data_IF_037506010144
#
_entry.id   IF_037506010144
#
_cell.length_a   1.000
_cell.length_b   1.000
_cell.length_c   1.000
_cell.angle_alpha   90.00
_cell.angle_beta   90.00
_cell.angle_gamma   90.00
#
_symmetry.space_group_name_H-M   'P 1'
#
loop_
_entity.id
_entity.type
_entity.pdbx_description
1 polymer ?
#
# COMPACT_ATOMS: atom_id res chain seq x y z
N UNK A 1 -19.51 -54.91 3.12
CA UNK A 1 -19.84 -54.16 1.88
C UNK A 1 -18.47 -53.27 1.97
N UNK A 2 -17.89 -53.66 0.40
CA UNK A 2 -16.36 -52.67 0.04
C UNK A 2 -16.95 -51.33 -0.40
N UNK A 3 -16.14 -50.35 0.55
CA UNK A 3 -16.22 -49.22 0.66
C UNK A 3 -16.13 -48.44 -1.26
N UNK A 4 -16.49 -47.74 -1.60
CA UNK A 4 -17.12 -46.90 -3.17
C UNK A 4 -15.80 -45.62 -2.58
N UNK A 5 -15.03 -45.60 -3.29
CA UNK A 5 -14.12 -44.62 -3.51
C UNK A 5 -14.98 -43.21 -4.63
N UNK A 6 -15.18 -42.22 -3.76
CA UNK A 6 -16.13 -40.82 -4.50
C UNK A 6 -17.26 -40.75 -3.25
N UNK A 7 -18.08 -41.34 -2.85
CA UNK A 7 -19.12 -41.44 -2.06
C UNK A 7 -19.04 -40.48 -0.87
N UNK A 8 -17.92 -40.12 -0.30
CA UNK A 8 -18.08 -39.33 1.24
C UNK A 8 -16.88 -38.16 1.29
N UNK A 9 -16.65 -37.23 0.45
CA UNK A 9 -15.47 -36.41 0.39
C UNK A 9 -16.24 -35.55 0.52
N UNK A 10 -15.39 -34.48 1.55
CA UNK A 10 -16.01 -32.87 1.10
C UNK A 10 -15.57 -32.00 -0.14
N UNK A 11 -16.53 -31.61 -0.31
CA UNK A 11 -16.69 -31.16 -2.00
C UNK A 11 -15.59 -30.09 -2.41
N UNK A 12 -15.05 -30.73 -3.79
CA UNK A 12 -13.87 -29.88 -3.80
C UNK A 12 -13.88 -27.94 -3.95
N UNK A 13 -13.64 -27.17 -3.51
CA UNK A 13 -14.30 -26.06 -3.07
C UNK A 13 -14.96 -25.67 -2.39
N UNK A 14 -15.46 -26.17 -1.42
CA UNK A 14 -15.86 -26.00 -0.29
C UNK A 14 -15.52 -25.08 1.01
N UNK A 15 -15.49 -23.92 1.61
CA UNK A 15 -14.98 -23.09 1.87
C UNK A 15 -14.56 -23.60 3.09
N UNK A 16 -13.72 -23.23 3.81
CA UNK A 16 -13.24 -23.86 4.88
C UNK A 16 -13.58 -22.71 6.24
N UNK A 17 -14.67 -23.34 6.91
CA UNK A 17 -15.41 -22.09 7.63
C UNK A 17 -15.02 -21.98 9.14
N UNK A 18 -13.92 -22.38 9.74
CA UNK A 18 -13.23 -22.13 10.95
C UNK A 18 -12.02 -21.18 10.00
N UNK A 19 -11.48 -21.39 9.15
CA UNK A 19 -10.45 -20.65 8.15
C UNK A 19 -10.62 -19.02 8.02
N UNK A 20 -12.29 -19.02 7.32
CA UNK A 20 -13.09 -17.82 7.18
C UNK A 20 -13.45 -17.17 8.85
N UNK A 21 -13.86 -17.88 9.45
CA UNK A 21 -13.86 -17.54 10.85
C UNK A 21 -12.61 -16.46 11.30
N UNK A 22 -11.55 -17.43 11.29
CA UNK A 22 -10.52 -16.78 11.94
C UNK A 22 -9.75 -15.47 11.32
N UNK A 23 -10.06 -15.86 9.44
CA UNK A 23 -9.50 -14.24 8.95
C UNK A 23 -10.45 -13.21 9.32
N UNK A 24 -11.86 -13.61 9.75
CA UNK A 24 -12.86 -12.55 9.86
C UNK A 24 -12.43 -12.07 11.52
N UNK A 25 -12.13 -13.15 12.37
CA UNK A 25 -12.10 -11.95 13.62
C UNK A 25 -10.43 -11.36 13.84
N UNK A 26 -9.07 -11.95 12.79
CA UNK A 26 -8.16 -11.28 12.60
C UNK A 26 -8.24 -10.16 12.04
N UNK A 27 -9.42 -9.72 10.80
CA UNK A 27 -10.08 -8.18 10.64
C UNK A 27 -10.00 -7.54 11.86
N UNK A 28 -11.39 -8.13 12.57
CA UNK A 28 -11.38 -7.54 13.28
C UNK A 28 -10.22 -6.49 14.38
N UNK A 29 -9.90 -7.31 15.03
CA UNK A 29 -8.94 -7.19 16.19
C UNK A 29 -7.88 -6.31 14.95
N UNK A 30 -7.56 -6.64 14.00
CA UNK A 30 -7.05 -6.02 12.89
C UNK A 30 -7.32 -4.40 12.87
N UNK A 31 -8.79 -3.95 12.88
CA UNK A 31 -9.31 -2.82 12.64
C UNK A 31 -9.52 -1.91 13.88
N UNK A 32 -9.42 -2.54 15.26
CA UNK A 32 -9.34 -1.96 16.42
C UNK A 32 -8.07 -1.67 16.72
N UNK A 33 -6.98 -2.74 16.51
CA UNK A 33 -5.77 -2.16 16.36
C UNK A 33 -5.48 -1.19 16.03
N UNK A 34 -5.81 -0.64 14.80
CA UNK A 34 -5.52 0.69 14.01
C UNK A 34 -5.92 1.74 14.33
N UNK A 35 -7.17 1.49 16.11
CA UNK A 35 -7.46 2.73 16.79
C UNK A 35 -6.92 3.00 18.29
N UNK A 36 -5.98 1.70 18.64
CA UNK A 36 -4.69 1.89 18.89
C UNK A 36 -3.74 3.20 19.66
N UNK A 37 -4.01 4.30 20.59
CA UNK A 37 -3.13 5.20 20.29
C UNK A 37 -1.66 5.05 20.14
N UNK A 38 -1.11 3.49 20.60
CA UNK A 38 0.15 3.46 20.66
C UNK A 38 0.80 1.53 19.36
N UNK A 39 -0.20 1.23 19.15
CA UNK A 39 -0.41 -0.16 18.55
C UNK A 39 -0.74 0.04 17.05
N UNK A 40 -0.84 1.15 16.38
CA UNK A 40 -1.75 1.23 14.99
C UNK A 40 -0.44 1.98 14.24
N UNK A 41 -0.62 1.83 12.76
CA UNK A 41 0.70 1.55 11.95
C UNK A 41 0.71 2.88 11.25
N UNK A 42 -0.18 3.84 11.33
CA UNK A 42 0.48 5.26 11.64
C UNK A 42 1.03 5.73 12.45
N UNK A 43 0.96 5.80 13.79
CA UNK A 43 2.04 5.81 14.58
C UNK A 43 3.46 5.12 14.50
N UNK A 44 3.42 4.02 14.12
CA UNK A 44 4.43 3.08 13.56
C UNK A 44 5.25 3.92 12.59
N UNK A 45 4.34 4.11 11.64
CA UNK A 45 5.00 4.40 10.36
C UNK A 45 5.56 6.14 10.61
N UNK A 46 4.96 7.10 11.03
CA UNK A 46 5.80 8.18 11.81
C UNK A 46 7.57 7.93 12.46
N UNK A 47 6.80 7.25 13.52
CA UNK A 47 8.40 6.68 13.86
C UNK A 47 9.55 5.72 13.26
N UNK A 48 9.01 5.30 11.81
CA UNK A 48 9.75 4.72 11.31
C UNK A 48 9.51 4.85 9.82
N UNK A 49 9.82 5.83 9.01
CA UNK A 49 9.24 6.12 7.90
C UNK A 49 9.65 5.39 6.61
N UNK A 50 11.36 4.94 6.81
CA UNK A 50 11.89 4.57 6.14
C UNK A 50 11.45 2.72 5.81
N UNK A 51 11.17 2.02 6.94
CA UNK A 51 10.85 0.89 6.95
C UNK A 51 9.00 0.85 6.40
N UNK A 52 8.44 1.51 6.77
CA UNK A 52 7.43 1.62 6.37
C UNK A 52 6.88 1.71 4.59
N UNK A 53 8.06 2.66 3.92
CA UNK A 53 8.01 2.81 2.61
C UNK A 53 8.90 1.43 2.35
N UNK A 54 9.60 0.94 2.77
CA UNK A 54 10.75 -0.57 2.02
C UNK A 54 9.40 -1.86 2.76
N UNK A 55 7.99 -1.80 3.12
CA UNK A 55 7.35 -2.86 3.13
C UNK A 55 6.10 -2.45 2.43
N UNK A 56 5.85 -1.46 2.16
CA UNK A 56 4.77 -0.41 1.26
C UNK A 56 5.20 -1.25 -0.32
N UNK A 57 6.68 -0.74 -0.58
CA UNK A 57 7.36 -1.03 -1.84
C UNK A 57 7.20 -2.90 -2.12
N UNK A 58 7.02 -2.81 -1.57
CA UNK A 58 6.92 -5.02 -1.32
C UNK A 58 5.65 -5.63 -1.53
N UNK A 59 4.42 -4.82 -1.04
CA UNK A 59 3.02 -5.05 -0.89
C UNK A 59 2.39 -4.59 -2.11
N UNK A 60 2.98 -3.06 -2.36
CA UNK A 60 2.58 -2.72 -3.97
C UNK A 60 2.30 -4.14 -5.41
N UNK A 61 3.48 -4.78 -5.14
CA UNK A 61 3.64 -5.85 -5.99
C UNK A 61 2.85 -6.75 -6.60
N UNK A 62 2.34 -6.55 -5.82
CA UNK A 62 0.86 -8.01 -5.11
C UNK A 62 -0.20 -7.39 -6.18
N UNK A 63 -0.77 -5.81 -6.28
CA UNK A 63 -1.91 -5.34 -6.69
C UNK A 63 -1.89 -5.16 -7.57
N UNK A 64 -0.39 -4.79 -7.94
CA UNK A 64 -0.30 -4.22 -9.77
C UNK A 64 -0.23 -5.19 -10.39
N UNK A 65 -1.15 -5.61 -10.86
CA UNK A 65 -1.19 -6.29 -12.44
C UNK A 65 -1.90 -5.34 -13.27
N UNK A 66 -1.46 -4.08 -12.84
CA UNK A 66 -1.41 -2.82 -13.74
C UNK A 66 -0.65 -3.01 -15.05
N UNK A 67 -1.19 -3.27 -16.37
CA UNK A 67 -0.71 -2.90 -17.37
C UNK A 67 -0.41 -1.89 -17.63
N UNK A 68 1.08 -1.46 -17.00
CA UNK A 68 1.34 -0.31 -17.56
C UNK A 68 1.83 0.01 -19.13
N UNK A 69 1.26 0.62 -19.90
CA UNK A 69 1.88 0.93 -21.02
C UNK A 69 2.77 2.25 -20.79
N UNK A 70 3.90 1.83 -21.16
CA UNK A 70 5.51 2.68 -21.14
C UNK A 70 5.23 3.56 -22.07
N UNK A 71 4.33 3.67 -23.02
CA UNK A 71 4.55 4.54 -23.82
C UNK A 71 3.69 6.09 -23.67
N UNK A 72 4.36 6.88 -22.73
CA UNK A 72 4.55 8.32 -22.18
C UNK A 72 5.01 8.87 -21.24
N UNK A 73 5.90 8.67 -20.47
CA UNK A 73 6.44 9.51 -19.21
C UNK A 73 7.29 10.19 -20.26
N UNK A 74 6.93 11.45 -20.69
CA UNK A 74 7.67 12.59 -21.50
C UNK A 74 7.97 13.39 -19.97
N UNK A 75 8.88 13.27 -19.42
CA UNK A 75 9.50 13.77 -18.33
C UNK A 75 9.55 15.56 -18.68
N UNK A 76 8.32 15.71 -18.16
CA UNK A 76 8.53 17.80 -18.03
C UNK A 76 9.54 18.22 -17.47
N UNK A 77 10.79 18.06 -17.85
CA UNK A 77 12.24 19.02 -17.35
C UNK A 77 12.07 20.14 -16.97
N UNK A 78 11.69 20.13 -15.63
CA UNK A 78 11.64 22.02 -14.91
C UNK A 78 12.75 21.61 -14.61
N UNK A 79 13.73 22.58 -15.23
CA UNK A 79 15.22 22.37 -15.20
C UNK A 79 15.72 23.15 -13.28
N UNK A 80 16.34 22.83 -12.52
CA UNK A 80 16.75 23.15 -11.38
C UNK A 80 17.52 24.65 -11.50
N UNK A 81 17.71 25.17 -12.69
CA UNK A 81 18.99 26.34 -12.71
C UNK A 81 18.05 27.60 -13.51
N UNK A 82 16.84 28.12 -13.14
CA UNK A 82 16.62 29.07 -13.64
C UNK A 82 16.06 30.50 -12.20
N UNK A 83 17.55 30.71 -12.07
CA UNK A 83 18.06 32.01 -11.09
C UNK A 83 18.87 33.26 -12.20
N UNK A 84 17.81 33.70 -12.59
CA UNK A 84 18.00 34.91 -12.94
C UNK A 84 16.90 36.08 -13.14
N UNK A 85 17.43 36.97 -12.33
CA UNK A 85 16.89 38.55 -11.82
C UNK A 85 15.33 38.67 -11.23
N UNK A 86 15.80 39.13 -10.08
CA UNK A 86 14.88 40.12 -9.15
C UNK A 86 15.77 40.95 -9.81
N UNK A 87 15.10 42.16 -10.32
CA UNK A 87 16.29 43.82 -10.23
C UNK A 87 15.66 44.27 -8.98
N UNK A 88 17.09 45.05 -8.66
CA UNK A 88 16.75 45.89 -7.23
C UNK A 88 16.45 47.18 -8.41
N UNK A 89 14.91 47.15 -8.53
CA UNK A 89 14.66 48.82 -8.83
C UNK A 89 15.34 49.68 -7.91
N UNK A 90 15.99 50.24 -8.47
CA UNK A 90 16.08 51.91 -8.33
C UNK A 90 15.05 53.12 -8.08
N UNK A 91 15.68 53.48 -6.40
CA UNK A 91 14.59 54.48 -6.21
C UNK A 91 16.20 55.78 -5.88
N UNK A 92 16.23 56.44 -7.12
CA UNK A 92 16.59 57.41 -7.34
C UNK A 92 16.29 58.82 -6.12
N UNK A 93 17.62 59.42 -5.24
CA UNK A 93 17.31 60.48 -4.36
C UNK A 93 15.98 61.61 -4.94
N UNK A 94 15.58 61.90 -4.53
CA UNK A 94 15.30 63.54 -4.83
C UNK A 94 15.00 64.70 -2.97
#
# INVERSE_FOLDING_TARGET
MPYKKGEGGRRQGAVNQTTKLVREVFNDVFHKLQSHPTANLYNWAIQEPGDFYKLASKLIPGQVNLDLDVHSFKLLNVDPLNNTDIEIGDEVDS
#
